data_IF_132618938863
#
_entry.id   IF_132618938863
#
_cell.length_a   1.000
_cell.length_b   1.000
_cell.length_c   1.000
_cell.angle_alpha   90.00
_cell.angle_beta   90.00
_cell.angle_gamma   90.00
#
_symmetry.space_group_name_H-M   'P 1'
#
loop_
_entity.id
_entity.type
_entity.pdbx_description
1 polymer ?
#
# COMPACT_ATOMS: atom_id res chain seq x y z
N UNK A 1 11.88 -19.40 -4.45
CA UNK A 1 11.43 -18.03 -4.25
C UNK A 1 11.00 -18.07 -2.46
N UNK A 2 11.70 -17.75 -1.60
CA UNK A 2 10.85 -17.53 -0.16
C UNK A 2 9.85 -16.03 -0.02
N UNK A 3 8.96 -16.38 0.92
CA UNK A 3 7.53 -15.04 0.73
C UNK A 3 8.87 -13.98 1.78
N UNK A 4 9.69 -14.27 2.48
CA UNK A 4 10.47 -13.43 3.32
C UNK A 4 11.29 -12.46 2.36
N UNK A 5 11.80 -13.02 1.34
CA UNK A 5 12.98 -12.49 0.04
C UNK A 5 11.86 -11.08 -0.25
N UNK A 6 10.48 -11.71 -0.43
CA UNK A 6 9.89 -10.49 -1.56
C UNK A 6 9.88 -9.20 -0.95
N UNK A 7 9.32 -8.49 -1.47
CA UNK A 7 8.95 -6.91 -1.56
C UNK A 7 7.13 -7.22 -1.28
N UNK A 8 6.81 -6.68 -0.51
CA UNK A 8 4.89 -6.70 0.13
C UNK A 8 4.94 -5.47 -0.15
N UNK A 9 3.94 -4.60 -0.71
CA UNK A 9 3.27 -3.62 -0.62
C UNK A 9 2.04 -3.48 -0.85
N UNK A 10 0.90 -2.68 0.22
CA UNK A 10 -0.31 -2.78 0.36
C UNK A 10 -0.55 -1.41 -0.20
N UNK A 11 -1.82 -1.35 -1.05
CA UNK A 11 -2.35 -0.41 -1.89
C UNK A 11 -3.66 -0.04 -0.62
N UNK A 12 -3.13 1.27 0.00
CA UNK A 12 -3.96 1.90 0.55
C UNK A 12 -4.77 3.59 -0.25
N UNK A 13 -4.28 3.51 -1.56
CA UNK A 13 -4.96 4.56 -2.61
C UNK A 13 -6.50 4.54 -2.97
N UNK A 14 -6.75 5.10 -3.40
CA UNK A 14 -7.73 5.36 -4.31
C UNK A 14 -8.63 6.45 -3.52
N UNK A 15 -10.37 7.03 -4.21
CA UNK A 15 -11.13 7.93 -4.18
C UNK A 15 -11.83 7.43 -3.01
N UNK A 16 -11.59 6.38 -2.23
CA UNK A 16 -12.57 5.94 -1.09
C UNK A 16 -14.50 6.53 -1.38
N UNK A 17 -14.74 6.60 -2.29
CA UNK A 17 -16.13 7.16 -3.46
C UNK A 17 -17.18 6.68 -2.47
N UNK A 18 -16.93 5.09 -2.10
CA UNK A 18 -18.33 4.41 -1.99
C UNK A 18 -18.33 4.57 -0.26
N UNK A 19 -17.53 4.68 0.07
CA UNK A 19 -17.79 4.47 1.87
C UNK A 19 -17.53 6.01 2.42
N UNK A 20 -17.45 7.27 1.41
CA UNK A 20 -17.81 8.55 2.21
C UNK A 20 -16.61 9.22 3.15
N UNK A 21 -15.88 7.87 3.59
CA UNK A 21 -14.36 8.40 4.39
C UNK A 21 -13.57 7.54 3.86
N UNK A 22 -12.16 7.83 3.84
CA UNK A 22 -10.93 7.29 4.03
C UNK A 22 -10.98 6.11 4.37
N UNK A 23 -10.61 4.86 3.27
CA UNK A 23 -11.07 3.86 4.24
C UNK A 23 -9.40 2.98 5.15
N UNK A 24 -8.28 3.65 4.73
CA UNK A 24 -7.34 3.65 5.30
C UNK A 24 -7.19 3.24 6.82
N UNK A 25 -8.44 4.61 6.87
CA UNK A 25 -8.28 5.17 8.95
C UNK A 25 -9.41 4.64 9.36
N UNK A 26 -9.96 3.13 8.55
CA UNK A 26 -11.34 2.52 9.55
C UNK A 26 -10.33 1.70 10.48
N UNK A 27 -11.39 1.60 11.26
CA UNK A 27 -11.14 1.11 12.69
C UNK A 27 -10.91 -0.34 13.00
N UNK A 28 -10.04 -1.22 12.89
CA UNK A 28 -10.17 -2.72 12.87
C UNK A 28 -9.48 -3.28 13.87
N UNK A 29 -9.93 -3.87 15.25
CA UNK A 29 -9.31 -4.24 16.90
C UNK A 29 -8.53 -2.96 17.05
N UNK A 30 -8.81 -1.80 17.31
CA UNK A 30 -8.18 -0.63 17.62
C UNK A 30 -6.65 0.08 17.18
N UNK A 31 -6.82 -0.72 15.57
CA UNK A 31 -5.70 -0.25 14.62
C UNK A 31 -6.46 0.09 13.82
N UNK A 32 -6.13 1.32 13.13
CA UNK A 32 -6.41 1.31 11.71
C UNK A 32 -6.04 0.55 10.38
N UNK A 33 -6.81 0.12 9.34
CA UNK A 33 -6.62 -1.06 8.74
C UNK A 33 -5.49 -1.02 7.91
N UNK A 34 -4.50 0.08 7.53
CA UNK A 34 -3.21 0.02 7.16
C UNK A 34 -2.42 -0.70 8.43
N UNK A 35 -2.39 -0.08 9.09
CA UNK A 35 -1.20 -0.34 10.54
C UNK A 35 -1.90 -2.28 10.34
N UNK A 36 -2.93 -2.80 10.94
CA UNK A 36 -3.20 -4.10 10.84
C UNK A 36 -2.43 -4.84 9.97
N UNK A 37 -2.90 -4.42 8.61
CA UNK A 37 -2.07 -5.06 7.57
C UNK A 37 -1.20 -5.09 7.35
N UNK A 38 -0.02 -3.66 7.48
CA UNK A 38 1.77 -3.64 8.23
C UNK A 38 2.44 -4.17 9.26
N UNK A 39 1.20 -5.04 10.30
CA UNK A 39 1.65 -5.73 11.22
C UNK A 39 1.36 -7.39 10.99
N UNK A 40 0.30 -7.46 9.76
CA UNK A 40 0.00 -9.15 10.01
C UNK A 40 1.37 -9.23 8.81
N UNK A 41 1.49 -8.35 8.22
CA UNK A 41 2.59 -8.72 7.18
C UNK A 41 3.96 -8.91 6.94
N UNK A 42 4.33 -8.04 7.83
CA UNK A 42 5.69 -7.83 8.73
C UNK A 42 6.02 -9.32 9.32
N UNK A 43 5.41 -10.07 9.91
CA UNK A 43 5.10 -11.32 10.06
C UNK A 43 5.92 -12.00 9.29
N UNK A 44 5.60 -12.05 7.80
CA UNK A 44 5.71 -12.77 6.60
C UNK A 44 7.32 -12.54 5.77
N UNK A 45 6.97 -10.82 5.84
CA UNK A 45 7.94 -10.14 4.43
C UNK A 45 9.33 -9.43 5.47
N UNK A 46 10.41 -9.57 5.41
CA UNK A 46 10.97 -8.47 5.46
C UNK A 46 11.35 -7.04 5.30
N UNK A 47 10.55 -6.94 4.05
CA UNK A 47 10.25 -5.38 3.31
C UNK A 47 8.72 -5.17 3.24
N UNK A 48 8.30 -4.68 4.02
CA UNK A 48 6.64 -4.22 4.06
C UNK A 48 6.92 -2.73 3.40
N UNK A 49 6.31 -2.40 2.50
CA UNK A 49 5.58 -0.79 1.77
C UNK A 49 4.05 -0.63 1.93
N UNK A 50 3.72 0.71 2.21
CA UNK A 50 2.26 1.24 2.01
C UNK A 50 2.38 1.64 0.50
N UNK A 51 1.39 1.97 -0.21
CA UNK A 51 1.39 2.75 -1.76
C UNK A 51 0.04 3.91 -1.07
N UNK A 52 0.50 5.03 -1.27
CA UNK A 52 -0.88 6.03 -1.69
C UNK A 52 -0.63 7.33 -2.54
N UNK A 53 -1.97 8.12 -3.33
CA UNK A 53 -1.13 9.33 -3.93
C UNK A 53 -0.01 10.02 -3.07
N UNK A 54 -0.56 10.37 -1.91
CA UNK A 54 0.24 11.31 -0.96
C UNK A 54 0.61 10.23 0.62
N UNK A 55 1.36 11.03 1.38
CA UNK A 55 1.68 10.81 2.48
C UNK A 55 0.61 10.78 3.55
N UNK A 56 -0.80 10.15 3.85
CA UNK A 56 -1.66 10.50 4.80
C UNK A 56 -1.56 9.79 6.27
N UNK A 57 -0.47 9.39 6.60
CA UNK A 57 -0.16 8.26 7.63
C UNK A 57 1.32 8.93 8.19
N UNK A 58 1.30 9.92 8.16
CA UNK A 58 2.63 10.92 9.36
C UNK A 58 3.73 10.40 8.83
N UNK A 59 4.40 9.82 7.92
CA UNK A 59 5.86 9.21 7.82
C UNK A 59 5.73 7.85 8.73
N UNK A 60 4.27 7.40 9.32
CA UNK A 60 4.41 5.88 10.11
C UNK A 60 5.25 4.36 9.17
N UNK A 61 5.00 4.72 7.71
CA UNK A 61 5.11 3.86 7.01
C UNK A 61 6.51 3.78 5.89
N UNK A 62 7.08 2.99 5.36
CA UNK A 62 7.86 2.95 3.92
C UNK A 62 6.61 3.21 2.88
N UNK A 63 6.80 4.23 2.25
CA UNK A 63 5.55 4.44 1.08
C UNK A 63 6.11 4.43 -0.06
N UNK A 64 5.36 4.17 -0.78
CA UNK A 64 5.44 3.69 -2.66
C UNK A 64 4.33 4.67 -2.76
N UNK A 65 4.85 6.17 -3.70
CA UNK A 65 3.81 7.35 -3.90
C UNK A 65 3.44 6.83 -5.42
N UNK A 66 2.30 7.21 -5.77
CA UNK A 66 1.68 7.55 -7.20
C UNK A 66 2.42 8.30 -7.75
N UNK A 67 2.91 7.63 -9.15
CA UNK A 67 3.24 8.98 -10.31
C UNK A 67 2.09 9.82 -10.11
N UNK A 68 3.42 11.04 -10.23
CA UNK A 68 2.61 12.80 -10.20
C UNK A 68 2.13 12.97 -11.48
N UNK A 69 2.80 12.29 -12.82
CA UNK A 69 2.29 11.94 -14.26
C UNK A 69 0.80 12.02 -14.59
N UNK A 70 -0.07 11.69 -13.23
CA UNK A 70 -1.61 10.92 -13.50
C UNK A 70 -2.36 11.77 -12.13
N UNK A 71 -3.29 12.82 -12.67
CA UNK A 71 -4.14 13.15 -11.61
C UNK A 71 -5.64 12.24 -11.71
N UNK A 72 -5.20 11.02 -12.02
CA UNK A 72 -6.30 9.60 -11.55
C UNK A 72 -6.16 8.53 -10.35
N UNK A 73 -7.36 8.51 -9.70
CA UNK A 73 -7.44 7.10 -8.39
C UNK A 73 -7.76 6.09 -9.14
N UNK A 74 -6.57 5.52 -9.29
CA UNK A 74 -6.68 4.20 -10.00
C UNK A 74 -5.89 2.95 -9.31
N UNK A 75 -6.45 1.83 -9.30
CA UNK A 75 -5.24 0.65 -9.01
C UNK A 75 -3.97 0.32 -9.89
N UNK A 76 -4.37 0.50 -11.29
CA UNK A 76 -3.36 0.48 -12.23
C UNK A 76 -2.21 1.78 -12.54
N UNK A 77 -2.52 2.86 -11.73
CA UNK A 77 -1.36 4.04 -11.48
C UNK A 77 -0.77 3.57 -10.13
N UNK A 78 -1.39 2.68 -9.31
CA UNK A 78 -0.60 2.50 -8.13
C UNK A 78 0.42 1.23 -8.64
N UNK A 79 -0.40 -0.06 -9.64
CA UNK A 79 0.89 -1.09 -9.86
C UNK A 79 1.99 -0.27 -10.10
N UNK A 80 1.33 0.49 -11.80
CA UNK A 80 2.18 0.93 -12.47
C UNK A 80 3.31 1.74 -11.64
N UNK A 81 3.29 2.22 -10.69
CA UNK A 81 4.13 3.07 -9.58
C UNK A 81 5.13 2.20 -9.31
N UNK A 82 4.65 1.25 -8.11
CA UNK A 82 4.94 -0.03 -7.89
C UNK A 82 5.83 -0.80 -8.94
N UNK A 83 5.39 -1.03 -10.23
CA UNK A 83 6.32 -2.16 -10.89
C UNK A 83 7.52 -1.02 -11.45
N UNK A 84 7.34 0.08 -11.59
CA UNK A 84 8.32 1.00 -11.77
C UNK A 84 9.26 1.04 -10.89
N UNK A 85 9.01 1.00 -9.57
CA UNK A 85 10.01 1.06 -8.52
C UNK A 85 11.02 -0.25 -8.24
N UNK A 86 10.35 -1.22 -8.74
CA UNK A 86 10.29 -2.85 -8.18
C UNK A 86 10.98 -3.20 -10.03
N UNK A 87 12.38 -2.81 -10.33
CA UNK A 87 11.85 -3.30 -11.46
C UNK A 87 12.98 -4.57 -12.08
N UNK A 88 12.69 -5.67 -12.89
CA UNK A 88 13.04 -6.98 -12.83
C UNK A 88 13.07 -7.87 -11.40
N UNK A 89 12.20 -7.19 -10.37
CA UNK A 89 11.77 -8.26 -9.15
C UNK A 89 10.80 -8.30 -9.71
N UNK A 90 9.95 -9.70 -8.81
CA UNK A 90 8.94 -10.03 -8.55
C UNK A 90 8.65 -9.23 -7.16
N UNK A 91 7.10 -8.45 -6.76
CA UNK A 91 6.58 -8.02 -5.59
C UNK A 91 5.68 -8.61 -5.28
N UNK A 92 4.80 -8.65 -4.10
CA UNK A 92 3.38 -9.08 -3.42
C UNK A 92 3.06 -8.18 -3.49
N UNK A 93 1.72 -7.50 -4.08
CA UNK A 93 0.65 -6.59 -3.51
C UNK A 93 -0.67 -7.21 -3.71
N UNK A 94 -1.02 -6.30 -2.49
CA UNK A 94 -2.55 -6.60 -2.19
C UNK A 94 -3.04 -5.25 -1.64
N UNK A 95 -4.63 -5.13 -1.91
CA UNK A 95 -5.07 -4.06 -1.31
C UNK A 95 -5.40 -3.82 0.31
N UNK A 96 -6.14 -2.76 1.19
CA UNK A 96 -5.44 -2.91 1.96
C UNK A 96 -7.04 -3.29 2.54
N UNK A 97 -7.98 -3.56 2.12
CA UNK A 97 -9.33 -4.34 2.04
C UNK A 97 -10.15 -5.37 1.56
#
# INVERSE_FOLDING_TARGET
>A
MQLNELNCVILCGGKSSRMGQDKSKLILKNQNLTQFQVNKFSKIFKNVYVSAKEDKFENHFSLIKDSLEFEVYSPMLALYSILSNFKNEFVFVLSVD
#
